data_IF_657905644887
#
_entry.id   IF_657905644887
#
_cell.length_a   1.000
_cell.length_b   1.000
_cell.length_c   1.000
_cell.angle_alpha   90.00
_cell.angle_beta   90.00
_cell.angle_gamma   90.00
#
_symmetry.space_group_name_H-M   'P 1'
#
loop_
_entity.id
_entity.type
_entity.pdbx_description
1 polymer ?
#
# COMPACT_ATOMS: atom_id res chain seq x y z
N UNK A 1 -4.30 -0.75 -19.76
CA UNK A 1 -4.47 1.12 -19.08
C UNK A 1 -5.12 0.67 -17.53
N UNK A 2 -5.41 -0.82 -17.33
CA UNK A 2 -5.77 -1.37 -16.17
C UNK A 2 -4.66 -1.17 -14.73
N UNK A 3 -3.45 -0.84 -15.41
CA UNK A 3 -1.62 -0.98 -14.33
C UNK A 3 -1.74 0.41 -14.53
N UNK A 4 -2.28 1.36 -14.94
CA UNK A 4 -1.92 2.90 -14.76
C UNK A 4 -3.11 3.79 -13.63
N UNK A 5 -4.61 3.17 -13.86
CA UNK A 5 -4.86 3.19 -12.70
C UNK A 5 -5.02 2.55 -11.41
N UNK A 6 -4.72 1.82 -11.19
CA UNK A 6 -3.82 0.79 -9.62
C UNK A 6 -2.87 1.97 -9.33
N UNK A 7 -1.96 2.55 -10.01
CA UNK A 7 -1.11 2.77 -9.40
C UNK A 7 -1.55 4.28 -8.83
N UNK A 8 -2.49 4.82 -9.23
CA UNK A 8 -2.61 6.49 -8.72
C UNK A 8 -3.25 6.12 -6.96
N UNK A 9 -3.86 4.84 -6.93
CA UNK A 9 -4.24 4.56 -5.19
C UNK A 9 -3.06 4.37 -4.21
N UNK A 10 -2.29 3.67 -4.93
CA UNK A 10 -1.10 3.29 -3.62
C UNK A 10 0.31 4.33 -3.41
N UNK A 11 -0.07 5.55 -4.95
CA UNK A 11 0.93 6.30 -5.03
C UNK A 11 0.41 7.85 -4.04
N UNK A 12 -0.79 7.52 -3.13
CA UNK A 12 -1.04 8.33 -2.06
C UNK A 12 -0.42 7.79 -0.59
N UNK A 13 -0.37 6.11 -0.82
CA UNK A 13 -0.37 5.50 0.47
C UNK A 13 1.66 5.20 0.65
N UNK A 14 2.13 5.18 -0.40
CA UNK A 14 3.61 5.14 -0.33
C UNK A 14 4.63 6.36 0.37
N UNK A 15 3.99 7.90 0.24
CA UNK A 15 4.89 8.98 0.78
C UNK A 15 4.22 8.98 2.46
N UNK A 16 3.28 8.26 2.85
CA UNK A 16 3.00 7.71 4.50
C UNK A 16 3.82 7.17 4.52
N UNK A 17 4.26 5.70 3.98
CA UNK A 17 4.91 4.62 4.90
C UNK A 17 6.37 5.03 4.45
N UNK A 18 7.05 6.04 3.63
CA UNK A 18 7.79 6.65 3.73
C UNK A 18 7.76 7.76 4.72
N UNK A 19 7.22 8.09 5.01
CA UNK A 19 6.77 9.50 6.88
C UNK A 19 7.09 8.53 7.74
N UNK A 20 6.49 7.12 8.24
CA UNK A 20 6.74 6.62 9.10
C UNK A 20 8.42 5.70 9.39
N UNK A 21 8.93 5.40 8.40
CA UNK A 21 9.83 4.98 8.21
C UNK A 21 10.82 6.27 8.24
N UNK A 22 10.73 7.59 7.88
CA UNK A 22 11.66 8.53 8.38
C UNK A 22 11.51 9.16 9.75
N UNK A 23 10.87 8.62 10.81
CA UNK A 23 10.49 8.16 12.30
C UNK A 23 12.13 7.55 12.98
N UNK A 24 12.52 7.26 12.11
CA UNK A 24 13.57 6.14 12.63
C UNK A 24 15.26 6.48 11.97
N UNK A 25 14.81 7.71 11.30
CA UNK A 25 16.48 8.32 11.39
C UNK A 25 17.50 8.87 12.10
N UNK A 26 18.25 8.71 12.09
CA UNK A 26 19.34 9.18 13.33
C UNK A 26 19.31 10.49 13.08
N UNK A 27 19.39 11.59 13.87
CA UNK A 27 19.44 12.90 13.10
C UNK A 27 20.71 13.75 12.15
N UNK A 28 21.59 12.88 12.59
CA UNK A 28 22.69 12.75 11.59
C UNK A 28 22.67 12.97 9.96
N UNK A 29 21.76 11.97 9.79
CA UNK A 29 21.32 11.76 7.92
C UNK A 29 20.16 12.17 7.92
N UNK A 30 19.03 12.58 8.54
CA UNK A 30 17.84 12.47 8.32
C UNK A 30 17.70 13.52 7.31
N UNK A 31 18.64 14.85 6.84
CA UNK A 31 18.18 15.41 5.21
C UNK A 31 18.16 14.45 3.79
N UNK A 32 19.37 13.35 4.01
CA UNK A 32 19.70 12.67 2.92
C UNK A 32 18.78 11.56 2.94
N UNK A 33 18.35 10.77 3.90
CA UNK A 33 17.84 9.29 4.02
C UNK A 33 16.26 9.72 4.13
N UNK A 34 15.51 11.25 4.22
CA UNK A 34 14.04 11.12 4.19
C UNK A 34 13.97 11.43 2.64
N UNK A 35 15.21 11.76 1.69
CA UNK A 35 14.63 11.96 0.20
C UNK A 35 15.12 10.78 -0.64
N UNK A 36 15.88 9.82 0.23
CA UNK A 36 16.24 8.68 -0.47
C UNK A 36 15.31 7.68 0.08
N UNK A 37 14.67 7.25 1.23
CA UNK A 37 13.69 6.77 1.44
C UNK A 37 12.17 6.62 0.72
N UNK A 38 11.84 7.79 0.25
CA UNK A 38 10.78 8.26 -0.55
C UNK A 38 11.12 8.12 -2.31
N UNK A 39 12.20 7.95 -2.79
CA UNK A 39 12.31 7.81 -3.95
C UNK A 39 13.07 6.55 -4.47
N UNK A 40 14.41 5.87 -3.63
CA UNK A 40 14.99 4.42 -3.92
C UNK A 40 14.36 3.87 -3.75
N UNK A 41 13.14 3.39 -3.18
CA UNK A 41 12.20 1.46 -3.20
C UNK A 41 11.38 2.00 -4.48
N UNK A 42 10.83 3.68 -4.56
CA UNK A 42 9.60 4.39 -5.52
C UNK A 42 10.44 3.66 -6.89
N UNK A 43 11.14 4.47 -7.57
CA UNK A 43 12.17 3.80 -8.44
C UNK A 43 12.66 2.85 -9.28
N UNK A 44 13.12 1.97 -7.90
CA UNK A 44 13.11 0.53 -8.15
C UNK A 44 12.28 -0.29 -7.86
N UNK A 45 11.10 -0.32 -7.71
CA UNK A 45 9.75 -0.62 -7.63
C UNK A 45 9.25 -0.83 -8.67
N UNK A 46 8.52 0.59 -9.29
CA UNK A 46 8.08 0.97 -10.43
C UNK A 46 8.83 1.11 -11.71
N UNK A 47 9.77 1.71 -11.07
CA UNK A 47 10.71 1.40 -12.59
C UNK A 47 11.76 -0.10 -12.90
N UNK A 48 12.21 -0.48 -12.10
CA UNK A 48 12.94 -1.93 -12.68
C UNK A 48 11.99 -2.75 -12.49
N UNK A 49 11.27 -3.13 -11.53
CA UNK A 49 10.27 -4.26 -11.49
C UNK A 49 8.97 -3.78 -12.27
N UNK A 50 8.46 -2.58 -12.50
CA UNK A 50 7.41 -2.54 -13.61
C UNK A 50 7.93 -2.53 -15.02
N UNK A 51 9.15 -2.16 -15.01
CA UNK A 51 9.65 -2.51 -16.60
C UNK A 51 10.42 -3.86 -16.86
N UNK A 52 10.95 -4.48 -16.07
CA UNK A 52 11.01 -6.25 -16.22
C UNK A 52 9.25 -6.93 -16.47
N UNK A 53 8.24 -6.20 -15.53
CA UNK A 53 7.04 -6.94 -15.58
C UNK A 53 6.55 -6.62 -16.99
N UNK A 54 6.25 -5.44 -17.49
CA UNK A 54 6.12 -5.42 -19.00
C UNK A 54 6.91 -5.94 -20.12
N UNK A 55 8.61 -6.17 -19.80
CA UNK A 55 9.12 -6.82 -20.58
C UNK A 55 8.59 -8.65 -20.80
N UNK A 56 8.09 -9.29 -19.57
CA UNK A 56 7.85 -10.44 -19.55
C UNK A 56 6.28 -10.47 -20.13
N UNK A 57 5.87 -9.55 -19.68
CA UNK A 57 4.34 -9.54 -19.81
C UNK A 57 4.22 -9.16 -21.48
N UNK A 58 4.73 -8.99 -22.26
CA UNK A 58 4.77 -8.58 -23.85
C UNK A 58 5.09 -10.16 -24.50
N UNK A 59 6.59 -10.65 -23.49
CA UNK A 59 6.81 -12.17 -24.11
C UNK A 59 6.08 -13.18 -24.20
N UNK A 60 5.41 -13.54 -22.84
CA UNK A 60 4.61 -14.78 -22.10
C UNK A 60 3.11 -14.16 -22.59
N UNK A 61 2.47 -13.10 -23.09
CA UNK A 61 1.11 -12.74 -23.46
C UNK A 61 0.44 -12.35 -22.03
N UNK A 62 0.69 -12.72 -21.09
CA UNK A 62 -0.01 -12.24 -19.67
C UNK A 62 0.80 -11.62 -18.56
N UNK A 63 -0.42 -10.45 -18.48
CA UNK A 63 0.28 -9.14 -17.74
C UNK A 63 0.38 -9.15 -15.83
N UNK A 64 0.16 -10.76 -15.56
CA UNK A 64 -0.25 -10.96 -14.10
C UNK A 64 1.42 -11.36 -14.17
N UNK A 65 2.14 -10.34 -13.13
CA UNK A 65 3.44 -10.79 -12.01
C UNK A 65 3.20 -12.19 -11.41
N UNK A 66 2.18 -12.55 -10.92
CA UNK A 66 1.89 -13.53 -10.20
C UNK A 66 1.89 -15.04 -11.22
N UNK A 67 1.55 -14.69 -12.33
CA UNK A 67 1.19 -15.95 -13.22
C UNK A 67 2.51 -16.24 -13.69
N UNK A 68 3.36 -14.81 -14.27
CA UNK A 68 4.19 -15.25 -15.57
C UNK A 68 5.39 -15.64 -14.19
N UNK A 69 6.29 -14.99 -13.19
CA UNK A 69 6.89 -15.88 -12.03
C UNK A 69 6.90 -17.21 -12.12
N UNK A 70 5.66 -17.80 -12.07
CA UNK A 70 5.40 -19.35 -11.83
C UNK A 70 5.53 -19.98 -13.28
N UNK A 71 5.19 -19.56 -14.25
CA UNK A 71 5.19 -20.03 -15.64
C UNK A 71 6.89 -19.79 -15.71
N UNK A 72 7.66 -19.42 -15.17
CA UNK A 72 9.17 -19.30 -15.42
C UNK A 72 9.68 -20.12 -14.37
N UNK A 73 9.02 -20.19 -13.02
CA UNK A 73 10.10 -21.06 -12.18
C UNK A 73 9.57 -22.48 -11.62
N UNK A 74 8.17 -22.75 -12.23
CA UNK A 74 7.37 -23.57 -11.72
C UNK A 74 6.47 -23.54 -10.34
N UNK A 75 7.06 -24.77 -9.81
CA UNK A 75 6.08 -24.82 -8.32
C UNK A 75 6.77 -23.84 -7.56
N UNK A 76 8.01 -23.35 -7.53
CA UNK A 76 9.07 -22.91 -7.07
C UNK A 76 8.42 -21.15 -6.51
N UNK A 77 8.01 -21.05 -7.89
CA UNK A 77 7.44 -19.62 -8.55
C UNK A 77 6.13 -19.27 -7.45
N UNK A 78 5.44 -20.69 -7.83
CA UNK A 78 3.89 -21.04 -7.15
C UNK A 78 3.92 -20.16 -5.85
N UNK A 79 4.78 -21.40 -4.81
CA UNK A 79 5.36 -21.11 -3.40
C UNK A 79 5.51 -19.56 -2.92
N UNK A 80 6.53 -19.46 -3.83
CA UNK A 80 7.15 -17.17 -3.62
C UNK A 80 5.94 -16.70 -3.99
N UNK A 81 4.98 -16.93 -5.30
CA UNK A 81 4.06 -15.85 -5.49
C UNK A 81 2.72 -16.36 -4.29
N UNK A 82 3.00 -17.22 -4.11
CA UNK A 82 1.88 -17.01 -2.57
C UNK A 82 1.98 -16.71 -1.57
N UNK A 83 3.64 -17.19 -0.83
CA UNK A 83 3.89 -16.31 0.33
C UNK A 83 3.99 -14.87 0.13
N UNK A 84 4.19 -14.00 -0.68
CA UNK A 84 4.39 -12.60 -1.00
C UNK A 84 3.18 -12.26 -1.04
N UNK A 85 2.20 -12.88 -1.69
CA UNK A 85 0.98 -12.57 -1.63
C UNK A 85 0.27 -12.52 -0.55
N UNK A 86 -0.17 -13.81 0.30
CA UNK A 86 -0.27 -13.92 1.53
C UNK A 86 0.29 -12.92 2.61
N UNK A 87 1.81 -12.47 2.53
CA UNK A 87 1.88 -11.84 3.40
C UNK A 87 2.00 -10.00 3.65
N UNK A 88 1.58 -9.91 1.96
CA UNK A 88 0.71 -8.49 1.38
C UNK A 88 -0.14 -8.64 2.14
N UNK A 89 -1.35 -9.28 2.33
CA UNK A 89 -2.57 -9.36 2.19
C UNK A 89 -2.85 -9.20 3.92
N UNK A 90 -1.86 -10.03 4.49
CA UNK A 90 -2.04 -10.14 6.03
C UNK A 90 -1.53 -8.06 7.04
N UNK A 91 -0.62 -8.17 6.05
CA UNK A 91 0.32 -6.72 6.24
C UNK A 91 -1.07 -5.50 6.26
N UNK A 92 -1.89 -5.76 5.20
CA UNK A 92 -2.94 -4.87 4.80
C UNK A 92 -3.98 -5.05 5.91
N UNK A 93 -4.40 -6.35 6.28
CA UNK A 93 -5.71 -6.65 7.54
C UNK A 93 -4.84 -5.90 8.39
N UNK A 94 -3.42 -6.20 8.69
CA UNK A 94 -2.74 -5.60 10.10
C UNK A 94 -3.25 -4.11 10.21
N UNK A 95 -3.17 -3.58 9.16
CA UNK A 95 -2.81 -1.87 9.34
C UNK A 95 -4.36 -1.49 9.36
N UNK A 96 -5.36 -2.17 8.60
CA UNK A 96 -6.95 -2.03 9.04
C UNK A 96 -7.30 -1.95 10.11
N UNK A 97 -6.81 -2.63 10.92
CA UNK A 97 -6.99 -3.10 12.24
C UNK A 97 -6.35 -2.69 13.37
N UNK A 98 -5.46 -2.21 13.04
CA UNK A 98 -4.41 -0.64 14.11
C UNK A 98 -5.76 0.30 13.78
N UNK A 99 -5.25 0.97 12.41
CA UNK A 99 -6.50 2.27 12.57
C UNK A 99 -7.30 2.02 12.90
N UNK A 100 -8.66 1.16 12.65
CA UNK A 100 -9.92 1.00 13.52
C UNK A 100 -9.99 0.74 14.93
N UNK A 101 -8.82 0.14 15.16
CA UNK A 101 -8.81 0.04 17.14
C UNK A 101 -8.30 1.47 17.37
N UNK A 102 -7.76 2.49 16.88
CA UNK A 102 -7.63 3.76 17.10
C UNK A 102 -8.67 4.95 17.21
N UNK A 103 -9.57 4.08 15.76
CA UNK A 103 -10.76 5.16 15.76
C UNK A 103 -11.83 4.86 16.85
N UNK A 104 -11.57 3.37 17.50
CA UNK A 104 -12.73 3.25 18.43
C UNK A 104 -12.36 3.60 19.67
N UNK A 105 -11.01 3.31 20.21
CA UNK A 105 -10.14 4.02 20.86
C UNK A 105 -10.59 5.50 21.43
N UNK A 106 -10.31 6.63 20.81
CA UNK A 106 -10.40 7.62 20.81
C UNK A 106 -11.95 8.06 20.50
N UNK A 107 -13.05 7.32 19.92
CA UNK A 107 -14.26 8.15 19.80
C UNK A 107 -15.24 7.24 21.16
N UNK A 108 -15.08 6.10 21.11
CA UNK A 108 -16.01 5.31 22.31
C UNK A 108 -15.40 4.37 23.65
N UNK A 109 -13.76 4.88 23.78
CA UNK A 109 -13.19 4.32 24.63
C UNK A 109 -13.23 3.30 25.27
N UNK A 110 -13.46 1.95 24.10
CA UNK A 110 -13.76 0.73 24.58
C UNK A 110 -12.79 0.15 23.84
N UNK A 111 -11.85 -0.84 24.78
CA UNK A 111 -10.69 -1.71 24.47
C UNK A 111 -10.91 -3.17 24.29
N UNK A 112 -11.54 -4.02 23.10
CA UNK A 112 -11.27 -5.08 23.30
C UNK A 112 -10.03 -5.39 22.54
N UNK A 113 -9.56 -7.21 22.81
CA UNK A 113 -8.79 -7.85 22.50
C UNK A 113 -8.61 -7.68 20.87
N UNK A 114 -7.14 -7.63 20.76
CA UNK A 114 -6.27 -7.04 19.60
C UNK A 114 -6.96 -8.42 18.08
N UNK A 115 -7.32 -9.60 18.99
CA UNK A 115 -8.06 -10.90 18.16
C UNK A 115 -9.19 -9.90 17.53
N UNK A 116 -9.90 -9.20 18.27
CA UNK A 116 -11.47 -8.91 17.47
C UNK A 116 -11.05 -7.59 16.46
N UNK A 117 -10.05 -6.70 16.64
CA UNK A 117 -9.77 -5.68 15.37
C UNK A 117 -9.52 -6.47 14.44
N UNK A 118 -8.42 -7.67 14.13
CA UNK A 118 -8.35 -8.44 13.11
C UNK A 118 -9.18 -8.86 12.25
N UNK A 119 -9.90 -9.50 13.37
CA UNK A 119 -11.38 -10.44 12.09
C UNK A 119 -12.18 -9.25 12.09
N UNK A 120 -12.60 -8.34 12.53
CA UNK A 120 -13.05 -7.12 11.67
C UNK A 120 -13.21 -6.91 10.32
N UNK A 121 -11.80 -6.41 10.07
CA UNK A 121 -11.40 -6.09 8.46
C UNK A 121 -10.89 -6.97 7.78
N UNK A 122 -10.91 -8.24 8.60
CA UNK A 122 -10.60 -9.70 7.83
C UNK A 122 -12.32 -9.89 7.55
N UNK A 123 -13.14 -9.99 7.96
CA UNK A 123 -14.42 -10.31 7.61
C UNK A 123 -14.98 -9.30 6.22
N UNK A 124 -14.81 -7.75 6.58
CA UNK A 124 -15.37 -7.08 5.40
C UNK A 124 -14.22 -6.71 4.26
N UNK A 125 -13.15 -7.61 4.42
CA UNK A 125 -12.33 -7.80 3.05
C UNK A 125 -13.35 -9.12 2.08
N UNK A 126 -13.22 -10.05 2.94
CA UNK A 126 -14.24 -10.98 2.31
C UNK A 126 -15.57 -11.02 2.14
N UNK A 127 -16.26 -10.10 2.66
CA UNK A 127 -17.70 -9.64 2.32
C UNK A 127 -17.82 -8.75 0.62
N UNK A 128 -16.77 -8.40 0.75
CA UNK A 128 -16.13 -7.47 -0.11
C UNK A 128 -15.31 -7.74 -1.55
N UNK A 129 -14.79 -8.75 -1.40
CA UNK A 129 -14.87 -10.14 -2.79
C UNK A 129 -15.96 -10.46 -2.81
N UNK A 130 -16.33 -10.77 -2.06
CA UNK A 130 -17.99 -11.62 -2.38
C UNK A 130 -18.45 -11.17 -3.43
N UNK A 131 -18.89 -9.59 -3.29
CA UNK A 131 -19.58 -8.49 -3.51
C UNK A 131 -18.97 -8.07 -4.92
N UNK A 132 -17.98 -8.71 -5.36
CA UNK A 132 -18.22 -8.63 -6.91
C UNK A 132 -17.17 -7.27 -7.15
N UNK A 133 -16.43 -6.56 -6.04
CA UNK A 133 -16.22 -5.50 -6.16
C UNK A 133 -15.10 -5.14 -7.29
N UNK A 134 -14.42 -6.70 -7.69
CA UNK A 134 -13.17 -6.37 -8.62
C UNK A 134 -13.65 -5.95 -9.89
N UNK A 135 -14.83 -5.65 -10.20
CA UNK A 135 -15.51 -5.08 -11.89
C UNK A 135 -15.45 -3.46 -11.21
N UNK A 136 -15.52 -2.98 -10.19
CA UNK A 136 -15.46 -1.58 -9.92
C UNK A 136 -14.42 -1.10 -9.36
N UNK A 137 -13.13 -1.93 -9.11
CA UNK A 137 -11.61 -1.55 -8.42
C UNK A 137 -11.09 -0.10 -9.02
N UNK A 138 -11.66 -0.31 -10.20
CA UNK A 138 -11.20 1.55 -10.62
C UNK A 138 -11.51 2.44 -10.41
N UNK A 139 -12.30 2.43 -9.96
CA UNK A 139 -14.06 3.68 -9.25
C UNK A 139 -13.10 3.89 -7.82
N UNK A 140 -12.80 2.36 -7.19
CA UNK A 140 -13.02 2.77 -5.77
C UNK A 140 -11.44 2.99 -5.89
N UNK A 141 -10.77 2.72 -6.28
CA UNK A 141 -9.35 3.24 -6.03
C UNK A 141 -8.60 4.97 -6.21
N UNK A 142 -9.50 4.99 -7.60
CA UNK A 142 -10.13 6.47 -8.15
C UNK A 142 -10.46 7.39 -6.75
N UNK A 143 -11.77 6.93 -6.05
CA UNK A 143 -12.55 7.42 -4.89
C UNK A 143 -11.15 7.38 -3.89
N UNK A 144 -10.27 6.56 -3.68
CA UNK A 144 -9.26 6.38 -2.58
C UNK A 144 -8.34 7.01 -2.39
N UNK A 145 -7.85 7.67 -3.85
CA UNK A 145 -6.97 8.73 -4.32
C UNK A 145 -7.56 10.15 -3.87
N UNK A 146 -8.66 10.40 -3.91
CA UNK A 146 -9.23 11.60 -3.40
C UNK A 146 -9.46 11.65 -2.06
N UNK A 147 -9.89 10.46 -1.47
CA UNK A 147 -9.66 10.42 -0.09
C UNK A 147 -8.47 10.75 0.61
N UNK A 148 -7.69 10.66 -0.01
CA UNK A 148 -6.24 10.79 0.60
C UNK A 148 -5.35 12.72 0.44
N UNK A 149 -6.31 12.90 -0.49
CA UNK A 149 -5.88 14.61 -0.47
C UNK A 149 -5.88 15.38 0.89
N UNK A 150 -6.56 14.94 1.97
CA UNK A 150 -6.10 15.31 3.07
C UNK A 150 -4.45 15.68 3.54
N UNK A 151 -3.70 14.74 2.68
CA UNK A 151 -2.28 14.55 2.66
C UNK A 151 -1.96 16.02 2.22
N UNK A 152 -1.86 16.99 1.83
CA UNK A 152 -1.77 17.68 0.89
C UNK A 152 -1.89 18.76 2.02
N UNK A 153 -3.04 18.86 3.15
CA UNK A 153 -3.18 19.94 3.81
C UNK A 153 -2.01 20.05 4.88
N UNK A 154 -1.74 18.69 5.31
CA UNK A 154 -0.96 18.40 6.13
C UNK A 154 0.77 18.59 5.62
N UNK A 155 1.01 18.49 4.54
CA UNK A 155 2.11 19.50 3.77
C UNK A 155 2.02 20.84 4.18
N UNK A 156 0.96 21.46 3.79
CA UNK A 156 0.68 22.84 3.55
C UNK A 156 1.21 23.34 5.15
N UNK A 157 0.42 22.72 5.98
CA UNK A 157 0.50 23.29 7.29
C UNK A 157 2.29 22.79 8.20
N UNK A 158 3.21 21.53 8.17
CA UNK A 158 4.00 21.60 7.85
C UNK A 158 5.21 22.47 7.69
N UNK A 159 4.70 22.90 5.90
CA UNK A 159 5.91 23.55 5.46
C UNK A 159 5.78 25.04 5.45
N UNK A 160 4.46 25.80 5.53
CA UNK A 160 4.18 26.77 5.38
C UNK A 160 3.85 27.46 6.67
N UNK A 161 2.80 26.68 7.40
CA UNK A 161 2.12 27.52 8.84
C UNK A 161 2.63 27.63 10.29
N UNK A 162 4.32 26.02 10.01
CA UNK A 162 4.76 25.95 10.70
C UNK A 162 6.18 26.61 11.02
N UNK A 163 6.50 27.69 9.90
CA UNK A 163 7.65 28.44 9.42
C UNK A 163 7.24 29.70 9.18
N UNK A 164 5.83 30.02 9.41
CA UNK A 164 5.74 31.12 9.51
C UNK A 164 5.56 31.77 11.03
N UNK A 165 5.59 30.53 12.01
CA UNK A 165 4.56 30.86 13.23
C UNK A 165 5.86 29.93 13.99
#
# INVERSE_FOLDING_TARGET
MLCIGMQHGIMGLTPLLASDYARFLKPKDTKIGISAIGFVPQIFCFGVMGGIGIWFGVRLGEPNPGVYIVLLLGIRGALFTMITQIRINVTNIYSGSLSLSNLFENVFKFKPGRRFWVVVPGISAIILMLGDIVNHLETVLTFQGVLLSWAAILVTDAVCVKKIL
#
